data_IF_785563567200
#
_entry.id   IF_785563567200
#
_cell.length_a   1.000
_cell.length_b   1.000
_cell.length_c   1.000
_cell.angle_alpha   90.00
_cell.angle_beta   90.00
_cell.angle_gamma   90.00
#
_symmetry.space_group_name_H-M   'P 1'
#
loop_
_entity.id
_entity.type
_entity.pdbx_description
1 polymer ?
#
# COMPACT_ATOMS: atom_id res chain seq x y z
N UNK A 1 -46.72 -34.44 -34.83
CA UNK A 1 -46.15 -33.21 -35.14
C UNK A 1 -45.01 -32.87 -34.77
N UNK A 2 -43.82 -33.06 -35.25
CA UNK A 2 -42.21 -32.72 -35.07
C UNK A 2 -42.04 -31.19 -34.36
N UNK A 3 -42.01 -30.89 -33.53
CA UNK A 3 -41.83 -29.22 -33.19
C UNK A 3 -40.34 -29.00 -33.29
N UNK A 4 -39.88 -28.16 -34.38
CA UNK A 4 -38.49 -28.57 -34.34
C UNK A 4 -37.69 -27.10 -33.58
N UNK A 5 -37.11 -27.20 -32.92
CA UNK A 5 -35.84 -26.11 -31.74
C UNK A 5 -36.09 -24.78 -32.63
N UNK A 6 -36.15 -23.56 -31.88
CA UNK A 6 -35.76 -22.37 -31.98
C UNK A 6 -33.98 -22.09 -32.86
N UNK A 7 -33.90 -21.51 -33.73
CA UNK A 7 -32.28 -21.62 -33.82
C UNK A 7 -32.17 -20.24 -33.38
N UNK A 8 -31.11 -20.01 -31.89
CA UNK A 8 -30.86 -18.83 -31.92
C UNK A 8 -29.59 -18.08 -32.51
N UNK A 9 -29.93 -16.95 -33.10
CA UNK A 9 -29.01 -16.22 -34.38
C UNK A 9 -28.25 -15.46 -34.16
N UNK A 10 -26.76 -15.36 -33.71
CA UNK A 10 -25.84 -15.05 -32.85
C UNK A 10 -26.03 -13.66 -33.81
N UNK A 11 -25.73 -12.44 -32.40
CA UNK A 11 -25.42 -10.52 -33.03
C UNK A 11 -24.39 -10.62 -34.15
N UNK A 12 -24.75 -10.11 -35.46
CA UNK A 12 -24.15 -9.47 -36.03
C UNK A 12 -23.15 -8.66 -35.62
N UNK A 13 -21.65 -8.86 -35.52
CA UNK A 13 -20.67 -7.77 -34.94
C UNK A 13 -20.90 -6.69 -36.15
N UNK A 14 -21.10 -4.83 -35.79
CA UNK A 14 -20.87 -4.01 -37.31
C UNK A 14 -19.37 -3.76 -37.29
N UNK A 15 -19.27 -3.78 -38.73
CA UNK A 15 -17.93 -4.00 -39.62
C UNK A 15 -17.58 -2.59 -39.14
N UNK A 16 -16.41 -1.58 -38.60
CA UNK A 16 -15.89 -0.80 -38.64
C UNK A 16 -15.03 -0.76 -39.58
N UNK A 17 -15.32 0.65 -40.20
CA UNK A 17 -14.04 0.67 -41.58
C UNK A 17 -13.70 1.47 -41.39
N UNK A 18 -12.15 1.10 -41.90
CA UNK A 18 -10.99 1.39 -41.25
C UNK A 18 -10.66 3.61 -42.19
N UNK A 19 -10.39 4.08 -41.53
CA UNK A 19 -10.54 5.68 -42.34
C UNK A 19 -9.62 5.77 -43.75
N UNK A 20 -10.19 6.71 -44.81
CA UNK A 20 -9.38 6.91 -45.74
C UNK A 20 -8.05 7.04 -45.87
N UNK A 21 -7.22 6.55 -45.95
CA UNK A 21 -5.43 6.70 -46.32
C UNK A 21 -5.24 8.64 -45.58
N UNK A 22 -6.24 9.44 -46.31
CA UNK A 22 -5.90 10.81 -46.26
C UNK A 22 -6.33 11.26 -45.00
N UNK A 23 -7.52 10.79 -44.32
CA UNK A 23 -7.45 11.28 -42.90
C UNK A 23 -6.74 10.88 -42.17
N UNK A 24 -5.89 9.97 -42.34
CA UNK A 24 -4.64 9.60 -41.23
C UNK A 24 -3.38 10.14 -40.91
N UNK A 25 -3.52 11.12 -39.86
CA UNK A 25 -2.50 11.96 -39.54
C UNK A 25 -1.46 11.38 -39.30
N UNK A 26 0.01 11.51 -40.11
CA UNK A 26 1.15 10.81 -39.81
C UNK A 26 1.86 10.98 -38.62
N UNK A 27 2.15 10.51 -37.68
CA UNK A 27 3.44 10.18 -37.09
C UNK A 27 4.42 10.70 -37.04
N UNK A 28 4.68 12.23 -38.04
CA UNK A 28 6.08 12.98 -38.24
C UNK A 28 7.12 12.42 -36.98
N UNK A 29 8.33 11.53 -36.79
CA UNK A 29 8.90 11.00 -36.58
C UNK A 29 10.06 12.07 -36.24
N UNK A 30 9.74 13.40 -36.00
CA UNK A 30 10.20 14.62 -35.44
C UNK A 30 11.92 13.95 -34.90
N UNK A 31 13.29 14.20 -35.51
CA UNK A 31 14.06 14.40 -34.95
C UNK A 31 14.53 14.57 -34.27
N UNK A 32 15.29 13.99 -33.26
CA UNK A 32 15.44 15.12 -31.56
C UNK A 32 16.35 16.55 -32.16
N UNK A 33 15.78 17.21 -32.02
CA UNK A 33 16.69 18.77 -32.37
C UNK A 33 17.27 18.48 -30.73
N UNK A 34 18.95 17.95 -30.65
CA UNK A 34 19.79 18.20 -29.74
C UNK A 34 20.22 19.99 -29.60
N UNK A 35 18.87 21.10 -29.09
CA UNK A 35 19.13 22.00 -29.31
C UNK A 35 18.13 22.66 -28.16
N UNK A 36 17.97 22.47 -27.08
CA UNK A 36 17.84 23.00 -25.68
C UNK A 36 18.74 22.57 -24.58
N UNK A 37 18.95 23.80 -24.02
CA UNK A 37 20.35 23.32 -22.99
C UNK A 37 20.01 22.12 -21.99
N UNK A 38 20.62 21.54 -21.40
CA UNK A 38 20.29 20.61 -19.79
C UNK A 38 19.64 21.05 -18.90
N UNK A 39 18.47 20.67 -18.97
CA UNK A 39 16.98 21.56 -18.57
C UNK A 39 17.25 20.03 -17.10
N UNK A 40 18.55 20.37 -15.81
CA UNK A 40 18.28 19.82 -14.77
C UNK A 40 16.83 20.26 -14.01
N UNK A 41 16.38 19.14 -14.20
CA UNK A 41 15.24 19.06 -13.71
C UNK A 41 15.93 18.24 -12.07
N UNK A 42 15.37 19.97 -10.60
CA UNK A 42 16.02 19.44 -9.96
C UNK A 42 15.05 18.69 -9.52
N UNK A 43 15.45 16.86 -9.50
CA UNK A 43 14.32 16.43 -8.80
C UNK A 43 15.06 16.36 -7.58
N UNK A 44 13.79 16.81 -6.68
CA UNK A 44 13.43 17.16 -5.07
C UNK A 44 14.07 15.28 -5.08
N UNK A 45 15.09 15.02 -4.36
CA UNK A 45 15.38 13.79 -4.02
C UNK A 45 14.49 13.71 -2.86
N UNK A 46 13.51 12.60 -2.73
CA UNK A 46 12.87 12.53 -1.72
C UNK A 46 13.30 12.77 -0.09
N UNK A 47 13.07 14.18 0.52
CA UNK A 47 13.58 14.13 1.92
C UNK A 47 13.87 12.49 2.34
N UNK A 48 15.01 12.16 2.59
CA UNK A 48 15.24 10.91 3.53
C UNK A 48 15.61 11.95 4.90
N UNK A 49 13.71 12.25 5.27
CA UNK A 49 13.81 12.86 6.52
C UNK A 49 13.98 10.95 7.24
N UNK A 50 15.21 10.83 7.50
CA UNK A 50 15.73 9.66 8.05
C UNK A 50 14.47 9.35 9.08
N UNK A 51 13.53 8.02 8.83
CA UNK A 51 12.56 7.29 9.43
C UNK A 51 13.56 7.37 10.59
N UNK A 52 13.22 7.80 11.95
CA UNK A 52 14.16 7.94 13.58
C UNK A 52 13.25 6.32 13.78
N UNK A 53 14.56 5.76 13.41
CA UNK A 53 13.90 4.54 14.44
C UNK A 53 13.27 4.40 15.78
N UNK A 54 11.93 4.27 15.82
CA UNK A 54 11.43 4.06 16.79
C UNK A 54 11.73 3.12 17.49
N UNK A 55 12.42 3.10 18.67
CA UNK A 55 13.08 2.10 19.27
C UNK A 55 12.08 1.73 20.12
N UNK A 56 11.46 0.35 19.69
CA UNK A 56 10.35 0.49 20.72
C UNK A 56 10.67 -0.33 21.63
N UNK A 57 10.29 0.29 23.07
CA UNK A 57 10.11 -0.22 24.35
C UNK A 57 9.72 -1.16 24.77
N UNK A 58 10.47 -2.75 24.88
CA UNK A 58 9.98 -3.98 25.09
C UNK A 58 9.59 -3.76 26.76
N UNK A 59 8.62 -4.30 27.28
CA UNK A 59 8.60 -5.28 28.61
C UNK A 59 8.27 -5.83 28.85
N UNK A 60 7.29 -6.28 30.18
CA UNK A 60 6.11 -7.40 30.51
C UNK A 60 5.18 -6.91 31.22
N UNK A 61 4.36 -7.42 30.56
CA UNK A 61 2.88 -7.17 30.81
C UNK A 61 2.52 -8.35 31.81
N UNK A 62 1.73 -8.10 32.52
CA UNK A 62 0.86 -8.29 33.54
C UNK A 62 -0.55 -8.66 33.86
N UNK A 63 -1.83 -9.15 34.74
CA UNK A 63 -3.25 -9.31 34.50
C UNK A 63 -3.59 -8.70 35.77
N UNK A 64 -2.37 -8.39 36.45
CA UNK A 64 -2.78 -7.25 37.53
C UNK A 64 -2.16 -5.75 38.44
N UNK A 65 -2.69 -4.94 38.94
CA UNK A 65 -2.41 -3.56 38.93
C UNK A 65 -1.17 -3.45 39.68
N UNK A 66 -0.36 -4.79 40.12
CA UNK A 66 0.81 -4.17 40.92
C UNK A 66 2.17 -5.83 40.14
N UNK A 67 2.12 -5.46 38.46
CA UNK A 67 2.95 -6.04 38.01
C UNK A 67 2.91 -7.65 38.66
N UNK A 68 1.78 -7.99 38.99
CA UNK A 68 1.59 -9.47 39.29
C UNK A 68 0.37 -10.18 38.14
N UNK A 69 1.05 -11.55 38.35
CA UNK A 69 0.75 -12.52 37.65
C UNK A 69 1.35 -12.20 35.82
N UNK A 70 2.43 -13.04 35.27
CA UNK A 70 2.89 -12.24 34.42
C UNK A 70 1.96 -12.58 33.25
N UNK A 71 1.70 -12.28 32.41
CA UNK A 71 1.05 -12.98 30.82
C UNK A 71 1.77 -12.92 29.93
N UNK A 72 2.58 -12.19 29.25
CA UNK A 72 3.76 -11.83 28.15
C UNK A 72 4.80 -11.37 28.47
N UNK A 73 5.88 -11.52 28.06
CA UNK A 73 7.20 -11.18 28.07
C UNK A 73 7.85 -10.16 26.82
N UNK A 74 8.64 -9.63 27.00
CA UNK A 74 8.90 -8.43 25.49
C UNK A 74 7.90 -8.06 24.52
N UNK A 75 6.98 -7.08 25.24
CA UNK A 75 5.70 -6.46 24.68
C UNK A 75 5.94 -5.35 25.01
N UNK A 76 5.43 -4.52 24.11
CA UNK A 76 5.24 -2.85 24.17
C UNK A 76 4.01 -2.82 24.97
N UNK A 77 4.18 -1.71 25.74
CA UNK A 77 2.69 -1.15 26.31
C UNK A 77 1.24 -0.95 25.72
N UNK A 78 1.85 -0.86 24.41
CA UNK A 78 0.22 -0.56 23.80
C UNK A 78 -0.12 -2.24 23.18
N UNK A 79 0.65 -3.16 23.04
CA UNK A 79 0.27 -4.36 23.27
C UNK A 79 -0.47 -5.01 24.32
N UNK A 80 0.63 -4.51 25.53
CA UNK A 80 -0.23 -5.37 26.75
C UNK A 80 -1.96 -5.10 26.82
N UNK A 81 -1.90 -3.75 26.48
CA UNK A 81 -3.94 -3.33 26.88
C UNK A 81 -4.40 -3.85 26.21
N UNK A 82 -3.80 -4.62 24.29
CA UNK A 82 -4.26 -5.24 24.13
C UNK A 82 -5.12 -6.48 24.61
N UNK A 83 -4.28 -7.04 24.88
CA UNK A 83 -4.09 -8.42 25.67
C UNK A 83 -5.05 -7.99 26.86
N UNK A 84 -5.66 -7.46 27.57
CA UNK A 84 -6.16 -6.76 28.41
C UNK A 84 -5.69 -7.17 29.98
N UNK A 85 -4.49 -6.87 29.59
CA UNK A 85 -2.98 -6.83 31.06
C UNK A 85 -3.56 -5.31 31.98
N UNK A 86 -3.55 -5.23 32.76
CA UNK A 86 -3.63 -4.47 34.20
C UNK A 86 -2.44 -3.82 34.67
N UNK A 87 -0.95 -4.02 34.25
CA UNK A 87 -0.10 -3.54 34.63
C UNK A 87 1.12 -3.73 33.43
N UNK A 88 2.02 -2.88 33.22
CA UNK A 88 3.49 -3.12 32.19
C UNK A 88 4.64 -2.35 33.02
N UNK A 89 5.40 -3.71 32.66
CA UNK A 89 6.73 -2.84 33.57
C UNK A 89 7.96 -2.99 32.45
N UNK A 90 8.25 -1.66 32.47
CA UNK A 90 9.80 -1.59 31.41
C UNK A 90 10.97 -2.71 31.76
N UNK A 91 11.52 -3.31 31.12
CA UNK A 91 13.27 -4.21 31.74
C UNK A 91 13.69 -2.92 32.86
N UNK A 92 14.02 -3.13 33.54
CA UNK A 92 14.97 -2.55 35.11
C UNK A 92 13.83 -1.11 35.10
N UNK A 93 12.89 -1.39 35.13
CA UNK A 93 11.94 -0.03 35.12
C UNK A 93 10.75 -0.25 36.36
N UNK A 94 10.13 0.71 36.94
CA UNK A 94 8.82 0.85 37.67
C UNK A 94 7.75 -0.04 37.03
N UNK A 95 6.89 -0.41 37.90
CA UNK A 95 6.00 -0.93 37.61
C UNK A 95 4.59 -0.06 37.26
N UNK A 96 4.46 -0.07 36.25
CA UNK A 96 3.19 0.96 35.51
C UNK A 96 2.00 0.32 35.67
N UNK A 97 0.64 1.23 36.16
CA UNK A 97 -0.87 0.80 35.96
C UNK A 97 -0.81 1.11 34.59
N UNK A 98 -1.55 0.38 33.47
CA UNK A 98 -2.32 0.60 32.52
C UNK A 98 -3.53 0.72 32.03
#
# INVERSE_FOLDING_TARGET
>A
MSIRKPVIRKPKVPKIKKPLISKRKGVVKKKPTLSMGRITAKTQKPSNLGKKSTTRTLGTCYREENCKGVLYRKITKTQCRREGGKSWRKIGGPCEKL
#
